data_IF_974041340729
#
_entry.id   IF_974041340729
#
_cell.length_a   1.000
_cell.length_b   1.000
_cell.length_c   1.000
_cell.angle_alpha   90.00
_cell.angle_beta   90.00
_cell.angle_gamma   90.00
#
_symmetry.space_group_name_H-M   'P 1'
#
loop_
_entity.id
_entity.type
_entity.pdbx_description
1 polymer ?
#
# COMPACT_ATOMS: atom_id res chain seq x y z
N UNK A 1 10.75 38.80 20.75
CA UNK A 1 10.30 38.67 19.59
C UNK A 1 9.27 39.12 19.10
N UNK A 2 9.31 40.37 19.00
CA UNK A 2 8.28 41.55 19.13
C UNK A 2 7.34 40.72 17.78
N UNK A 3 5.95 41.23 18.51
CA UNK A 3 4.85 40.89 17.52
C UNK A 3 4.01 41.80 16.28
N UNK A 4 3.92 41.10 15.61
CA UNK A 4 3.74 41.81 14.28
C UNK A 4 1.91 42.14 14.42
N UNK A 5 1.66 43.57 14.01
CA UNK A 5 0.44 43.99 14.03
C UNK A 5 -0.65 42.90 13.30
N UNK A 6 -1.78 44.17 13.96
CA UNK A 6 -3.27 43.99 13.13
C UNK A 6 -3.80 42.72 12.51
N UNK A 7 -4.27 41.70 13.55
CA UNK A 7 -5.46 40.99 13.03
C UNK A 7 -6.79 42.05 12.94
N UNK A 8 -8.11 41.22 12.10
CA UNK A 8 -8.86 42.35 12.78
C UNK A 8 -9.48 41.66 14.36
N UNK A 9 -10.40 43.12 14.70
CA UNK A 9 -10.96 42.83 16.05
C UNK A 9 -11.66 41.79 16.30
N UNK A 10 -12.46 41.41 15.20
CA UNK A 10 -13.57 40.13 15.16
C UNK A 10 -12.86 38.61 15.19
N UNK A 11 -11.67 38.93 14.72
CA UNK A 11 -10.80 37.34 14.84
C UNK A 11 -10.02 37.42 16.35
N UNK A 12 -9.61 38.47 16.50
CA UNK A 12 -9.08 38.72 18.34
C UNK A 12 -10.39 38.15 19.04
N UNK A 13 -11.50 38.52 18.86
CA UNK A 13 -12.80 38.45 19.68
C UNK A 13 -13.02 36.90 19.53
N UNK A 14 -13.35 36.22 18.24
CA UNK A 14 -13.40 34.70 18.21
C UNK A 14 -11.83 34.38 19.07
N UNK A 15 -10.82 33.92 19.01
CA UNK A 15 -9.89 33.74 19.64
C UNK A 15 -9.90 33.85 21.19
N UNK A 16 -10.16 35.09 21.67
CA UNK A 16 -10.62 34.92 22.99
C UNK A 16 -11.20 34.47 23.55
N UNK A 17 -12.66 33.77 22.70
CA UNK A 17 -13.86 33.35 22.63
C UNK A 17 -13.22 32.09 23.13
N UNK A 18 -13.00 31.34 22.24
CA UNK A 18 -12.24 30.10 21.85
C UNK A 18 -11.03 29.73 23.04
N UNK A 19 -9.92 30.74 23.67
CA UNK A 19 -10.00 30.30 25.02
C UNK A 19 -10.13 30.37 26.01
N UNK A 20 -11.46 31.45 26.27
CA UNK A 20 -12.24 30.71 27.52
C UNK A 20 -13.25 29.54 27.36
N UNK A 21 -13.39 29.28 26.24
CA UNK A 21 -14.20 27.73 25.93
C UNK A 21 -13.52 26.57 26.73
N UNK A 22 -12.75 27.00 26.16
CA UNK A 22 -11.04 25.67 26.24
C UNK A 22 -10.80 25.86 28.02
N UNK A 23 -10.76 26.55 28.47
CA UNK A 23 -10.49 27.25 30.08
C UNK A 23 -12.00 26.03 31.05
N UNK A 24 -12.78 26.77 30.65
CA UNK A 24 -13.85 26.07 31.09
C UNK A 24 -13.92 24.12 30.79
N UNK A 25 -13.92 23.82 29.88
CA UNK A 25 -13.64 22.47 29.33
C UNK A 25 -12.66 21.74 30.42
N UNK A 26 -11.41 22.59 30.71
CA UNK A 26 -10.41 22.28 31.63
C UNK A 26 -10.86 22.42 33.45
N UNK A 27 -11.63 23.18 33.46
CA UNK A 27 -11.52 23.64 35.18
C UNK A 27 -12.88 22.00 35.29
N UNK A 28 -13.76 22.11 34.23
CA UNK A 28 -14.99 21.12 34.81
C UNK A 28 -15.06 19.33 34.97
N UNK A 29 -13.74 19.26 34.33
CA UNK A 29 -12.90 18.24 34.44
C UNK A 29 -12.33 17.78 36.06
N UNK A 30 -12.05 18.76 36.54
CA UNK A 30 -11.06 18.67 37.83
C UNK A 30 -11.70 18.25 39.22
N UNK A 31 -12.89 18.87 39.09
CA UNK A 31 -13.95 18.80 40.22
C UNK A 31 -14.86 17.37 40.36
N UNK A 32 -14.93 16.71 39.59
CA UNK A 32 -15.75 15.85 39.78
C UNK A 32 -15.75 13.93 40.28
N UNK A 33 -13.63 14.59 40.13
CA UNK A 33 -12.96 13.00 40.54
C UNK A 33 -13.15 13.29 42.14
N UNK A 34 -13.59 13.58 43.14
CA UNK A 34 -13.35 13.45 44.28
C UNK A 34 -14.32 14.05 45.01
N UNK A 35 -15.60 12.75 44.98
CA UNK A 35 -16.48 12.69 45.86
C UNK A 35 -17.49 11.51 45.61
N UNK A 36 -17.19 9.98 46.51
CA UNK A 36 -17.91 8.92 46.76
C UNK A 36 -17.40 8.01 47.02
N UNK A 37 -17.11 7.40 48.63
CA UNK A 37 -16.93 6.16 48.79
C UNK A 37 -18.09 5.92 49.62
N UNK A 38 -18.96 5.00 49.88
CA UNK A 38 -19.09 4.61 50.92
C UNK A 38 -18.81 2.82 50.90
N UNK A 39 -18.72 2.32 51.92
CA UNK A 39 -17.93 0.94 52.14
C UNK A 39 -18.63 -0.35 51.88
N UNK A 40 -18.20 -1.42 51.96
CA UNK A 40 -18.33 -3.16 51.86
C UNK A 40 -19.35 -3.22 52.59
N UNK A 41 -19.95 -4.47 51.15
CA UNK A 41 -20.65 -5.22 52.12
C UNK A 41 -20.00 -6.47 50.73
N UNK A 42 -19.95 -7.75 51.07
CA UNK A 42 -19.43 -9.15 50.63
C UNK A 42 -20.55 -9.47 49.44
N UNK A 43 -20.12 -9.72 48.02
CA UNK A 43 -20.59 -10.46 47.39
C UNK A 43 -19.71 -11.18 46.26
N UNK A 44 -19.40 -12.22 46.34
CA UNK A 44 -19.03 -13.13 45.23
C UNK A 44 -19.66 -12.55 43.71
N UNK A 45 -18.33 -11.92 42.85
CA UNK A 45 -18.84 -11.30 41.58
C UNK A 45 -17.57 -11.98 41.14
N UNK A 46 -18.30 -13.07 39.70
CA UNK A 46 -17.47 -13.17 38.88
C UNK A 46 -16.67 -13.22 38.14
N UNK A 47 -15.36 -13.48 37.91
CA UNK A 47 -13.93 -13.19 36.89
C UNK A 47 -14.66 -13.00 35.54
N UNK A 48 -15.03 -11.63 35.13
CA UNK A 48 -15.37 -11.33 33.97
C UNK A 48 -16.02 -10.26 34.03
N UNK A 49 -14.95 -8.89 33.88
CA UNK A 49 -15.15 -7.42 33.12
C UNK A 49 -14.05 -6.69 33.96
N UNK A 50 -13.27 -6.89 33.29
CA UNK A 50 -12.01 -5.71 32.98
C UNK A 50 -12.05 -4.61 31.78
N UNK A 51 -12.00 -3.45 32.09
CA UNK A 51 -12.29 -2.56 30.61
C UNK A 51 -11.66 -2.52 29.86
N UNK A 52 -11.62 -3.05 28.82
CA UNK A 52 -11.20 -3.37 27.93
C UNK A 52 -10.46 -2.27 26.96
N UNK A 53 -9.44 -1.80 26.48
CA UNK A 53 -8.40 -0.33 26.04
C UNK A 53 -9.05 -0.08 24.74
N UNK A 54 -10.09 0.72 25.04
CA UNK A 54 -10.61 1.29 24.07
C UNK A 54 -9.93 2.30 22.69
N UNK A 55 -8.37 2.48 23.18
CA UNK A 55 -7.27 3.27 22.87
C UNK A 55 -6.73 2.53 21.49
N UNK A 56 -6.95 1.39 20.67
CA UNK A 56 -6.04 0.83 20.20
C UNK A 56 -6.36 0.59 18.53
N UNK A 57 -7.88 0.92 18.21
CA UNK A 57 -8.40 1.10 16.72
C UNK A 57 -7.11 1.88 16.02
N UNK A 58 -6.93 3.13 15.87
CA UNK A 58 -6.34 4.06 15.12
C UNK A 58 -4.71 3.30 15.15
N UNK A 59 -4.07 2.80 15.96
CA UNK A 59 -2.66 2.51 15.52
C UNK A 59 -2.34 1.67 14.86
N UNK A 60 -3.12 -0.25 15.01
CA UNK A 60 -3.28 -1.49 14.39
C UNK A 60 -2.39 -1.16 12.82
N UNK A 61 -3.29 -0.06 11.80
CA UNK A 61 -2.75 -0.36 10.81
C UNK A 61 -1.16 0.28 9.88
N UNK A 62 -1.07 1.36 10.57
CA UNK A 62 0.21 1.94 10.59
C UNK A 62 1.44 1.15 11.39
N UNK A 63 0.73 0.57 12.31
CA UNK A 63 2.07 -0.48 13.38
C UNK A 63 2.30 -1.46 12.16
N UNK A 64 1.68 -2.04 11.06
CA UNK A 64 1.55 -3.52 10.44
C UNK A 64 2.24 -2.35 9.37
N UNK A 65 1.97 -1.47 8.59
CA UNK A 65 3.07 -0.94 7.54
C UNK A 65 4.87 -0.70 8.21
N UNK A 66 4.68 0.31 9.20
CA UNK A 66 5.61 -0.14 10.16
C UNK A 66 6.50 -1.20 10.28
N UNK A 67 6.03 -1.97 10.60
CA UNK A 67 6.60 -3.14 10.61
C UNK A 67 7.06 -3.92 9.99
N UNK A 68 6.15 -4.01 8.40
CA UNK A 68 6.62 -4.69 7.74
C UNK A 68 7.80 -3.84 6.82
N UNK A 69 7.38 -2.93 6.66
CA UNK A 69 8.83 -2.25 6.44
C UNK A 69 9.91 -2.12 6.81
N UNK A 70 9.89 -1.88 8.49
CA UNK A 70 11.38 -1.92 8.81
C UNK A 70 11.59 -3.12 9.34
N UNK A 71 11.13 -4.55 8.98
CA UNK A 71 11.66 -5.98 8.64
C UNK A 71 11.86 -5.82 7.16
N UNK A 72 11.13 -5.75 5.97
CA UNK A 72 12.18 -5.81 4.97
C UNK A 72 13.04 -4.60 4.63
N UNK A 73 13.53 -3.54 5.53
CA UNK A 73 14.89 -2.51 5.68
C UNK A 73 15.76 -3.82 6.47
N UNK A 74 15.41 -4.12 7.55
CA UNK A 74 16.52 -5.49 8.58
C UNK A 74 16.87 -6.40 7.68
N UNK A 75 15.77 -7.14 6.56
CA UNK A 75 16.00 -8.46 5.45
C UNK A 75 16.74 -7.57 4.89
N UNK A 76 16.87 -6.40 4.20
CA UNK A 76 17.48 -6.02 2.90
C UNK A 76 19.00 -5.80 3.55
N UNK A 77 19.07 -5.55 4.31
CA UNK A 77 20.86 -5.45 4.85
C UNK A 77 21.27 -6.92 5.02
N UNK A 78 20.89 -7.69 5.50
CA UNK A 78 21.05 -8.77 5.81
C UNK A 78 21.02 -9.74 3.98
N UNK A 79 20.11 -9.30 3.24
CA UNK A 79 20.06 -9.89 1.55
C UNK A 79 21.60 -9.55 0.85
N UNK A 80 21.97 -8.01 1.15
CA UNK A 80 22.78 -7.50 0.46
C UNK A 80 24.00 -7.86 0.89
N UNK A 81 24.37 -8.61 2.30
CA UNK A 81 25.36 -9.16 3.02
C UNK A 81 25.93 -9.98 2.55
N UNK A 82 24.63 -10.82 2.42
CA UNK A 82 24.55 -12.52 1.95
C UNK A 82 25.14 -12.56 -0.05
N UNK A 83 24.31 -11.64 -0.44
CA UNK A 83 24.63 -11.29 -1.84
C UNK A 83 26.50 -11.20 -2.24
N UNK A 84 26.62 -10.19 -1.25
CA UNK A 84 27.87 -10.04 -1.62
C UNK A 84 28.84 -10.95 -0.92
N UNK A 85 28.63 -11.61 0.11
CA UNK A 85 29.20 -13.28 0.19
C UNK A 85 28.94 -14.18 -1.20
N UNK A 86 27.61 -14.34 -1.44
CA UNK A 86 28.22 -14.93 -2.59
C UNK A 86 28.32 -14.67 -3.70
N UNK A 87 28.69 -13.37 -3.80
CA UNK A 87 29.76 -13.13 -5.49
C UNK A 87 31.29 -13.81 -4.67
N UNK A 88 31.74 -13.94 -3.87
CA UNK A 88 33.02 -14.30 -3.77
C UNK A 88 32.82 -15.50 -3.20
N UNK A 89 31.96 -16.36 -2.75
CA UNK A 89 31.37 -17.93 -3.13
C UNK A 89 31.45 -18.13 -4.37
N UNK A 90 31.12 -17.79 -5.21
CA UNK A 90 30.60 -17.92 -6.89
C UNK A 90 32.43 -17.71 -7.33
N UNK A 91 33.18 -16.55 -6.97
CA UNK A 91 34.64 -16.24 -7.59
C UNK A 91 35.36 -17.34 -7.20
N UNK A 92 35.20 -17.99 -6.13
CA UNK A 92 36.09 -19.03 -5.57
C UNK A 92 35.97 -20.29 -6.04
N UNK A 93 34.59 -20.52 -6.61
CA UNK A 93 34.28 -21.27 -7.62
C UNK A 93 34.34 -21.57 -8.78
N UNK A 94 34.70 -20.39 -9.34
CA UNK A 94 35.61 -20.18 -10.41
C UNK A 94 36.97 -20.84 -10.18
N UNK A 95 37.70 -20.82 -9.36
CA UNK A 95 38.95 -20.68 -9.00
C UNK A 95 39.64 -19.62 -9.13
N UNK A 96 39.03 -18.25 -8.96
CA UNK A 96 39.54 -17.06 -8.86
C UNK A 96 39.83 -16.57 -6.89
N UNK A 97 40.16 -15.22 -6.99
CA UNK A 97 40.59 -15.07 -5.93
C UNK A 97 40.20 -13.69 -5.17
N UNK A 98 39.24 -13.04 -4.44
CA UNK A 98 38.65 -11.90 -4.21
C UNK A 98 38.86 -11.74 -2.07
N UNK A 99 38.06 -10.53 -1.80
CA UNK A 99 37.73 -10.00 -0.84
C UNK A 99 36.83 -8.82 -0.92
N UNK A 100 35.87 -9.15 0.86
CA UNK A 100 35.03 -8.05 0.56
C UNK A 100 35.44 -6.98 1.13
N UNK A 101 35.38 -5.63 0.46
CA UNK A 101 36.00 -4.55 0.57
C UNK A 101 34.67 -3.53 1.01
N UNK A 102 34.78 -2.06 1.70
CA UNK A 102 33.98 -1.50 2.01
C UNK A 102 34.18 -0.49 1.27
N UNK A 103 32.62 -0.54 0.45
CA UNK A 103 32.35 0.76 -0.93
C UNK A 103 31.79 1.77 -0.96
N UNK A 104 32.40 3.57 -1.08
CA UNK A 104 31.55 4.47 -0.70
C UNK A 104 30.49 4.67 -2.03
N UNK A 105 29.50 4.46 -2.27
CA UNK A 105 28.71 4.90 -2.75
C UNK A 105 27.75 6.45 -2.74
N UNK A 106 28.38 7.28 -3.67
CA UNK A 106 27.87 8.62 -3.77
C UNK A 106 26.78 9.02 -4.66
N UNK A 107 25.93 9.58 -3.92
CA UNK A 107 24.28 10.05 -4.95
C UNK A 107 24.86 11.43 -5.88
N UNK A 108 24.55 10.70 -7.30
CA UNK A 108 24.40 11.81 -8.01
C UNK A 108 23.76 13.53 -7.64
N UNK A 109 22.44 12.78 -6.85
CA UNK A 109 21.59 13.95 -7.37
C UNK A 109 21.53 14.38 -5.68
N UNK A 110 22.30 13.62 -4.23
CA UNK A 110 21.72 14.06 -2.99
C UNK A 110 23.42 13.78 -2.61
N UNK A 111 23.75 15.32 -1.70
CA UNK A 111 25.57 14.59 -0.99
C UNK A 111 25.21 14.04 0.44
N UNK A 112 25.30 12.69 0.05
CA UNK A 112 24.82 11.51 0.58
C UNK A 112 26.22 10.54 0.14
N UNK A 113 26.31 9.95 1.20
CA UNK A 113 27.44 8.99 0.80
C UNK A 113 27.35 7.57 1.18
N UNK A 114 26.63 6.22 0.82
CA UNK A 114 26.74 5.30 1.71
C UNK A 114 27.88 4.55 1.75
N UNK A 115 27.92 3.65 2.74
CA UNK A 115 28.85 2.47 2.71
C UNK A 115 28.22 1.45 2.39
N UNK A 116 28.42 0.58 1.26
CA UNK A 116 28.06 -0.54 1.58
C UNK A 116 29.33 -2.06 1.43
N UNK A 117 29.26 -3.29 1.13
CA UNK A 117 30.22 -3.88 1.37
C UNK A 117 30.30 -4.44 -0.55
N UNK A 118 31.44 -4.86 -0.97
CA UNK A 118 31.14 -5.25 -2.29
C UNK A 118 32.21 -6.26 -2.37
N UNK A 119 31.99 -7.45 -3.15
CA UNK A 119 32.72 -8.55 -3.02
C UNK A 119 33.71 -7.98 -4.61
N UNK A 120 35.34 -7.89 -4.03
CA UNK A 120 36.22 -7.19 -5.23
C UNK A 120 37.37 -8.22 -5.40
N UNK A 121 37.19 -8.97 -7.06
CA UNK A 121 38.06 -10.21 -7.41
C UNK A 121 39.29 -9.35 -7.15
N UNK A 122 40.94 -10.40 -7.27
CA UNK A 122 41.92 -10.01 -7.01
C UNK A 122 42.75 -9.88 -8.52
N UNK A 123 41.87 -10.34 -9.52
CA UNK A 123 42.42 -10.13 -11.02
C UNK A 123 40.98 -9.65 -11.64
N UNK A 124 41.27 -9.09 -12.68
CA UNK A 124 40.03 -8.48 -13.64
C UNK A 124 39.77 -9.60 -14.15
N UNK A 125 38.33 -9.81 -14.44
CA UNK A 125 37.61 -11.02 -14.75
C UNK A 125 37.34 -10.79 -16.22
N UNK A 126 37.86 -11.59 -16.68
CA UNK A 126 37.22 -12.28 -18.27
C UNK A 126 35.44 -12.45 -18.33
N UNK A 127 35.17 -11.50 -19.64
CA UNK A 127 33.78 -11.25 -20.11
C UNK A 127 32.78 -12.47 -19.08
N UNK A 128 33.24 -13.51 -19.79
CA UNK A 128 32.59 -15.10 -19.20
C UNK A 128 32.36 -15.19 -17.91
N UNK A 129 33.60 -15.22 -17.22
CA UNK A 129 33.41 -15.56 -15.77
C UNK A 129 33.10 -14.19 -14.84
N UNK A 130 32.72 -13.33 -15.16
CA UNK A 130 32.68 -11.70 -15.30
C UNK A 130 31.15 -11.59 -15.05
N UNK A 131 30.50 -12.38 -16.20
CA UNK A 131 28.65 -12.50 -16.44
C UNK A 131 28.31 -13.10 -15.28
N UNK A 132 28.87 -14.44 -15.31
CA UNK A 132 28.67 -15.21 -13.85
C UNK A 132 28.96 -14.68 -12.56
N UNK A 133 29.69 -14.14 -12.01
CA UNK A 133 30.30 -13.67 -11.25
C UNK A 133 28.93 -12.79 -10.64
N UNK A 134 29.06 -11.92 -11.70
CA UNK A 134 27.77 -10.79 -11.09
C UNK A 134 26.35 -11.18 -11.09
N UNK A 135 26.36 -12.49 -12.11
CA UNK A 135 24.63 -13.31 -12.05
C UNK A 135 24.50 -14.10 -10.83
N UNK A 136 26.04 -14.72 -10.39
CA UNK A 136 25.34 -15.55 -9.20
C UNK A 136 25.46 -15.38 -7.70
N UNK A 137 25.95 -14.26 -7.45
CA UNK A 137 25.65 -13.25 -6.17
C UNK A 137 24.26 -13.13 -5.79
N UNK A 138 23.81 -12.40 -6.41
CA UNK A 138 22.26 -12.02 -6.67
C UNK A 138 21.30 -13.27 -6.20
N UNK A 139 21.57 -13.94 -7.17
CA UNK A 139 20.78 -15.47 -7.50
C UNK A 139 21.43 -16.03 -6.45
N UNK A 140 21.86 -16.88 -6.06
CA UNK A 140 22.46 -17.64 -4.73
C UNK A 140 22.14 -17.10 -3.38
N UNK A 141 22.12 -15.90 -3.49
CA UNK A 141 21.43 -15.18 -1.90
C UNK A 141 19.66 -15.58 -2.42
N UNK A 142 19.27 -14.81 -3.56
CA UNK A 142 18.02 -14.94 -3.18
C UNK A 142 17.18 -16.84 -3.38
N UNK A 143 18.07 -17.66 -3.76
CA UNK A 143 17.58 -19.12 -3.65
C UNK A 143 17.71 -19.02 -1.82
N UNK A 144 18.48 -18.96 -1.07
CA UNK A 144 18.97 -19.02 0.06
C UNK A 144 17.80 -18.03 0.89
N UNK A 145 17.17 -17.26 0.55
CA UNK A 145 16.08 -16.58 1.02
C UNK A 145 14.88 -16.97 0.62
N UNK A 146 14.77 -17.43 -0.12
CA UNK A 146 13.68 -17.82 -0.89
C UNK A 146 13.71 -19.56 -0.12
N UNK A 147 14.36 -20.72 0.09
CA UNK A 147 13.97 -21.53 1.35
C UNK A 147 13.76 -21.05 2.73
N UNK A 148 14.05 -19.99 3.04
CA UNK A 148 13.12 -19.02 4.06
C UNK A 148 11.61 -18.33 3.71
N UNK A 149 11.73 -18.37 2.67
CA UNK A 149 10.04 -17.56 2.30
C UNK A 149 9.27 -18.99 2.65
N UNK A 150 9.76 -20.36 1.95
CA UNK A 150 8.64 -21.75 2.00
C UNK A 150 8.56 -21.61 3.73
N UNK A 151 9.30 -21.50 4.59
CA UNK A 151 9.49 -21.37 5.91
C UNK A 151 8.53 -21.02 6.84
N UNK A 152 8.06 -19.71 6.12
CA UNK A 152 8.03 -18.68 6.91
C UNK A 152 6.08 -18.14 6.38
N UNK A 153 5.30 -18.83 7.96
CA UNK A 153 3.45 -18.41 7.25
C UNK A 153 3.14 -17.19 8.12
N UNK A 154 3.76 -16.51 8.59
CA UNK A 154 3.67 -15.22 8.93
C UNK A 154 3.42 -14.32 8.01
N UNK A 155 2.56 -13.39 7.47
CA UNK A 155 2.44 -12.37 6.58
C UNK A 155 3.24 -11.43 6.25
N UNK A 156 3.65 -10.90 7.85
CA UNK A 156 4.36 -9.87 7.90
C UNK A 156 6.07 -10.37 7.07
N UNK A 157 6.35 -10.98 7.51
CA UNK A 157 7.59 -11.77 7.28
C UNK A 157 8.09 -11.97 6.08
N UNK A 158 6.86 -12.67 5.34
CA UNK A 158 6.90 -13.19 4.32
C UNK A 158 6.59 -12.22 3.20
N UNK A 159 5.74 -11.12 3.19
CA UNK A 159 6.11 -10.08 2.96
C UNK A 159 7.37 -9.10 2.37
N UNK A 160 7.79 -9.23 3.72
CA UNK A 160 9.34 -8.65 3.73
C UNK A 160 10.85 -9.64 2.87
N UNK A 161 10.42 -10.80 3.26
CA UNK A 161 10.88 -11.56 2.59
C UNK A 161 10.72 -11.61 0.60
N UNK A 162 9.90 -11.78 0.26
CA UNK A 162 9.39 -11.68 -0.68
C UNK A 162 9.75 -10.35 -1.61
N UNK A 163 9.44 -9.49 -0.58
CA UNK A 163 10.12 -7.93 -1.40
C UNK A 163 11.68 -7.92 -1.54
N UNK A 164 12.98 -8.30 -0.84
CA UNK A 164 14.10 -9.12 -0.81
C UNK A 164 14.42 -10.03 -1.88
N UNK A 165 13.63 -10.67 -2.36
CA UNK A 165 13.14 -11.92 -3.42
C UNK A 165 13.29 -11.20 -4.64
N UNK A 166 12.13 -10.24 -4.79
CA UNK A 166 12.28 -9.27 -6.10
C UNK A 166 13.44 -8.28 -5.80
N UNK A 167 13.98 -7.51 -4.54
CA UNK A 167 15.42 -6.82 -5.45
C UNK A 167 16.17 -7.81 -5.49
N UNK A 168 16.54 -9.01 -4.95
CA UNK A 168 17.74 -9.65 -5.57
C UNK A 168 17.63 -10.13 -6.73
N UNK A 169 16.68 -10.75 -7.46
CA UNK A 169 16.25 -10.61 -8.46
C UNK A 169 16.37 -9.60 -9.71
N UNK A 170 16.22 -8.53 -9.22
CA UNK A 170 16.81 -7.33 -9.84
C UNK A 170 18.21 -7.05 -9.87
N UNK A 171 18.51 -6.77 -9.15
CA UNK A 171 20.42 -7.23 -8.64
C UNK A 171 21.18 -7.94 -10.05
N UNK A 172 20.16 -9.31 -9.92
CA UNK A 172 20.62 -10.61 -10.82
C UNK A 172 20.29 -10.23 -12.05
N UNK A 173 19.56 -9.32 -12.58
CA UNK A 173 19.54 -9.03 -13.88
C UNK A 173 20.39 -8.13 -13.97
N UNK A 174 20.33 -6.69 -13.64
CA UNK A 174 21.03 -5.46 -13.78
C UNK A 174 22.74 -5.69 -13.57
N UNK A 175 23.58 -6.14 -12.95
CA UNK A 175 24.51 -6.83 -12.64
C UNK A 175 25.43 -7.37 -13.92
N UNK A 176 25.03 -8.41 -14.58
CA UNK A 176 25.24 -8.59 -15.79
C UNK A 176 24.86 -8.03 -16.62
N UNK A 177 23.69 -7.63 -16.67
CA UNK A 177 23.21 -6.60 -17.92
C UNK A 177 24.45 -5.11 -17.83
N UNK A 178 24.96 -4.94 -16.74
CA UNK A 178 25.98 -3.51 -16.86
C UNK A 178 27.38 -4.26 -17.51
N UNK A 179 27.46 -5.49 -17.31
CA UNK A 179 28.56 -5.93 -17.81
C UNK A 179 28.53 -6.15 -19.36
N UNK A 180 27.59 -6.52 -19.75
CA UNK A 180 26.93 -7.53 -21.34
C UNK A 180 26.90 -5.53 -22.27
N UNK A 181 26.46 -4.62 -21.25
CA UNK A 181 26.05 -3.03 -21.99
C UNK A 181 27.40 -2.37 -22.52
N UNK A 182 28.43 -2.58 -21.63
CA UNK A 182 30.07 -1.91 -21.42
C UNK A 182 30.74 -2.75 -22.35
N UNK A 183 30.38 -3.83 -22.47
CA UNK A 183 31.30 -4.68 -23.91
C UNK A 183 30.44 -4.17 -25.06
N UNK A 184 29.30 -3.90 -25.27
CA UNK A 184 28.85 -3.52 -26.41
C UNK A 184 29.00 -2.03 -26.53
N UNK A 185 29.66 -1.11 -25.53
CA UNK A 185 30.03 0.39 -25.86
C UNK A 185 28.41 0.97 -25.78
N UNK A 186 27.15 0.37 -25.32
CA UNK A 186 26.17 1.13 -24.99
C UNK A 186 26.62 1.90 -23.62
N UNK A 187 25.47 2.66 -23.83
CA UNK A 187 26.48 4.17 -22.53
C UNK A 187 24.83 3.83 -21.44
N UNK A 188 25.32 2.74 -20.95
CA UNK A 188 24.27 2.86 -19.59
C UNK A 188 24.42 2.86 -18.30
N UNK A 189 25.56 4.14 -17.97
CA UNK A 189 26.13 4.20 -16.96
C UNK A 189 25.34 4.76 -15.57
N UNK A 190 24.22 5.00 -16.15
CA UNK A 190 22.75 5.16 -15.28
C UNK A 190 22.30 3.76 -14.04
N UNK A 191 22.90 2.69 -14.59
CA UNK A 191 22.86 1.26 -13.89
C UNK A 191 23.72 0.94 -12.49
N UNK A 192 24.83 1.91 -12.60
CA UNK A 192 25.62 1.97 -11.66
C UNK A 192 25.60 3.41 -10.44
N UNK A 193 23.99 3.78 -11.25
CA UNK A 193 24.33 5.29 -10.28
C UNK A 193 23.70 4.92 -9.05
N UNK A 194 23.88 5.27 -7.98
CA UNK A 194 23.70 5.05 -6.15
C UNK A 194 21.70 4.99 -6.21
N UNK A 195 21.04 6.26 -7.13
CA UNK A 195 19.40 6.19 -6.95
C UNK A 195 18.76 5.50 -7.62
N UNK A 196 19.68 4.49 -8.37
CA UNK A 196 19.28 3.33 -9.28
C UNK A 196 19.16 2.46 -8.51
N UNK A 197 20.40 1.86 -8.09
CA UNK A 197 20.67 0.72 -7.38
C UNK A 197 20.14 1.03 -5.71
N UNK A 198 19.61 1.90 -5.31
CA UNK A 198 19.48 1.45 -4.10
C UNK A 198 17.54 2.60 -3.82
N UNK A 199 17.44 2.98 -4.59
CA UNK A 199 16.26 3.86 -5.37
C UNK A 199 14.67 2.75 -5.63
N UNK A 200 15.32 2.02 -6.44
CA UNK A 200 14.37 0.85 -7.03
C UNK A 200 14.35 -0.05 -5.92
N UNK A 201 15.18 -0.76 -4.82
CA UNK A 201 14.82 -1.41 -3.87
C UNK A 201 14.18 -0.48 -2.84
N UNK A 202 14.18 0.40 -2.47
CA UNK A 202 13.62 1.18 -1.48
C UNK A 202 11.83 1.90 -2.33
N UNK A 203 11.64 1.57 -3.50
CA UNK A 203 10.68 1.17 -4.16
C UNK A 203 9.57 0.23 -4.19
N UNK A 204 10.55 -1.11 -4.02
CA UNK A 204 9.75 -2.05 -3.69
C UNK A 204 9.66 -2.81 -2.39
N UNK A 205 10.21 -1.77 -1.53
CA UNK A 205 10.36 -1.94 0.21
C UNK A 205 8.73 -1.40 0.36
N UNK A 206 9.23 -0.15 -0.06
CA UNK A 206 7.35 1.25 0.45
C UNK A 206 5.83 0.25 -0.41
N UNK A 207 6.29 -0.29 -1.66
CA UNK A 207 5.35 -1.08 -2.35
C UNK A 207 4.69 -1.90 -1.68
N UNK A 208 5.79 -3.25 -1.36
CA UNK A 208 5.33 -4.19 -0.50
C UNK A 208 5.12 -3.82 0.99
N UNK A 209 5.26 -2.72 1.80
CA UNK A 209 4.47 -2.14 2.59
C UNK A 209 3.26 -1.79 2.33
N UNK A 210 2.86 -0.82 1.70
CA UNK A 210 1.70 -0.23 1.30
C UNK A 210 0.68 -0.81 0.69
N UNK A 211 0.92 -1.94 0.20
CA UNK A 211 -0.17 -2.73 -0.65
C UNK A 211 -1.44 -2.81 0.08
N UNK A 212 -1.01 -3.15 1.20
CA UNK A 212 -2.91 -3.53 1.71
C UNK A 212 -3.30 -2.35 2.59
N UNK A 213 -2.92 -0.97 2.66
CA UNK A 213 -3.06 0.30 2.96
C UNK A 213 -4.12 0.07 1.64
N UNK A 214 -3.38 0.21 0.08
CA UNK A 214 -4.09 0.41 -0.72
C UNK A 214 -5.44 -0.28 -0.96
N UNK A 215 -5.56 -1.40 -1.01
CA UNK A 215 -6.99 -2.04 -0.39
C UNK A 215 -7.82 -1.09 -0.22
N UNK A 216 -7.46 -1.04 1.73
CA UNK A 216 -8.94 -0.05 2.17
C UNK A 216 -8.58 1.10 1.61
N UNK A 217 -8.29 1.77 1.11
CA UNK A 217 -8.42 2.86 0.52
C UNK A 217 -9.65 2.76 -0.33
N UNK A 218 -8.89 1.52 -1.08
CA UNK A 218 -9.58 1.19 -2.61
C UNK A 218 -11.60 1.02 -2.00
N UNK A 219 -11.12 0.67 -0.70
CA UNK A 219 -12.09 -0.37 -0.07
C UNK A 219 -13.55 1.09 -0.05
N UNK A 220 -12.39 2.07 0.96
CA UNK A 220 -13.19 3.31 1.64
C UNK A 220 -13.95 3.82 0.55
N UNK A 221 -13.00 4.55 -0.73
CA UNK A 221 -13.40 5.00 -1.78
C UNK A 221 -14.60 4.19 -2.32
N UNK A 222 -15.14 3.21 -2.15
CA UNK A 222 -17.01 2.53 -2.72
C UNK A 222 -17.55 2.68 -1.25
N UNK A 223 -16.99 2.88 -0.14
CA UNK A 223 -18.19 2.74 1.06
C UNK A 223 -18.36 4.48 1.54
N UNK A 224 -17.23 5.50 0.87
CA UNK A 224 -17.56 6.99 0.78
C UNK A 224 -19.01 6.97 -0.18
N UNK A 225 -18.82 6.48 -1.55
CA UNK A 225 -20.19 6.98 -2.56
C UNK A 225 -21.21 5.81 -2.27
N UNK A 226 -21.51 4.99 -1.81
CA UNK A 226 -22.13 3.74 -1.39
C UNK A 226 -23.15 4.66 -0.18
N UNK A 227 -22.06 5.49 0.37
CA UNK A 227 -22.84 6.12 1.67
C UNK A 227 -23.42 7.46 1.25
N UNK A 228 -23.13 7.90 -0.05
CA UNK A 228 -23.73 9.13 -0.37
C UNK A 228 -25.53 8.56 -1.15
N UNK A 229 -25.07 7.39 -1.86
CA UNK A 229 -26.37 6.89 -2.67
C UNK A 229 -27.62 6.19 -0.84
N UNK A 230 -27.14 5.62 -0.03
CA UNK A 230 -27.87 5.43 1.27
C UNK A 230 -28.56 6.44 1.76
N UNK A 231 -27.76 7.70 1.71
CA UNK A 231 -28.25 9.36 2.57
C UNK A 231 -29.73 9.57 1.62
N UNK A 232 -29.47 9.10 0.62
CA UNK A 232 -31.11 9.56 -0.71
C UNK A 232 -30.57 9.12 -2.55
N UNK A 233 -30.74 8.03 -2.92
CA UNK A 233 -30.43 7.43 -4.49
C UNK A 233 -31.25 8.92 -5.37
N UNK A 234 -32.15 9.93 -4.79
CA UNK A 234 -32.80 10.45 -5.89
C UNK A 234 -32.53 11.43 -7.01
N UNK A 235 -31.22 11.49 -6.14
CA UNK A 235 -30.02 12.53 -7.10
C UNK A 235 -29.19 12.28 -8.14
N UNK A 236 -29.38 10.19 -8.19
CA UNK A 236 -29.04 9.93 -9.28
C UNK A 236 -29.84 9.75 -10.17
N UNK A 237 -31.16 10.06 -10.71
CA UNK A 237 -32.18 10.09 -11.19
C UNK A 237 -31.63 10.87 -12.87
N UNK A 238 -31.72 12.28 -12.59
CA UNK A 238 -30.91 13.18 -13.62
C UNK A 238 -29.90 12.62 -14.16
N UNK A 239 -28.99 11.94 -13.66
CA UNK A 239 -27.49 11.20 -14.00
C UNK A 239 -27.74 10.52 -15.24
N UNK A 240 -28.90 9.22 -14.82
CA UNK A 240 -28.70 7.98 -15.36
C UNK A 240 -29.67 8.57 -16.58
N UNK A 241 -30.68 9.40 -16.32
CA UNK A 241 -31.42 10.04 -17.50
C UNK A 241 -30.43 11.14 -18.60
N UNK A 242 -29.65 11.88 -17.66
CA UNK A 242 -28.92 12.37 -18.77
C UNK A 242 -28.04 11.38 -19.45
N UNK A 243 -27.58 10.98 -18.50
CA UNK A 243 -26.12 9.46 -19.66
C UNK A 243 -26.85 9.02 -20.57
N UNK A 244 -28.30 8.38 -19.85
CA UNK A 244 -28.82 7.42 -21.31
C UNK A 244 -28.86 8.49 -22.77
N UNK A 245 -29.46 9.63 -22.67
CA UNK A 245 -29.61 10.58 -23.84
C UNK A 245 -28.23 10.88 -23.94
N UNK A 246 -26.88 11.00 -23.96
CA UNK A 246 -25.75 11.59 -24.82
C UNK A 246 -24.69 10.26 -25.24
N UNK A 247 -25.17 9.35 -24.24
CA UNK A 247 -23.90 7.87 -24.03
C UNK A 247 -24.09 7.51 -26.26
N UNK A 248 -23.14 7.73 -26.55
CA UNK A 248 -22.47 7.48 -27.50
C UNK A 248 -22.77 5.91 -28.65
N UNK A 249 -22.02 5.26 -27.32
CA UNK A 249 -21.41 3.88 -27.83
C UNK A 249 -23.04 3.18 -28.04
N UNK A 250 -23.08 2.09 -29.41
CA UNK A 250 -23.98 1.71 -29.74
C UNK A 250 -24.19 0.16 -28.90
N UNK A 251 -25.03 0.00 -28.63
CA UNK A 251 -25.74 -1.23 -27.79
C UNK A 251 -25.98 -0.44 -25.66
N UNK A 252 -24.91 0.19 -25.84
CA UNK A 252 -24.71 0.72 -24.00
C UNK A 252 -25.76 1.79 -24.10
N UNK A 253 -26.08 2.47 -25.15
CA UNK A 253 -26.91 3.48 -25.69
C UNK A 253 -28.56 3.09 -24.65
N UNK A 254 -28.95 2.22 -25.96
CA UNK A 254 -29.93 1.51 -25.78
C UNK A 254 -30.38 0.94 -24.80
N UNK A 255 -29.51 0.15 -24.19
CA UNK A 255 -29.52 -0.38 -22.70
C UNK A 255 -29.82 0.84 -21.53
N UNK A 256 -29.09 1.48 -21.64
CA UNK A 256 -29.49 2.66 -20.86
C UNK A 256 -30.81 3.44 -21.09
N UNK A 257 -31.17 3.61 -22.47
CA UNK A 257 -32.73 4.55 -22.54
C UNK A 257 -34.16 3.82 -22.37
N UNK A 258 -33.63 2.19 -22.76
CA UNK A 258 -34.77 1.45 -22.78
C UNK A 258 -34.78 0.24 -21.28
N UNK A 259 -33.79 0.13 -20.86
CA UNK A 259 -33.88 -0.92 -19.74
C UNK A 259 -33.15 0.29 -18.52
N UNK A 260 -32.58 1.30 -18.25
CA UNK A 260 -32.06 1.61 -16.79
C UNK A 260 -32.50 2.55 -16.82
N UNK A 261 -32.63 3.77 -17.66
CA UNK A 261 -33.59 4.83 -17.48
C UNK A 261 -34.97 4.91 -16.92
N UNK A 262 -35.52 4.11 -17.32
CA UNK A 262 -37.35 3.88 -17.15
C UNK A 262 -37.11 3.07 -15.40
N UNK A 263 -36.11 2.08 -15.07
CA UNK A 263 -35.97 1.50 -14.49
C UNK A 263 -35.10 1.91 -12.99
N UNK A 264 -34.63 3.19 -13.60
CA UNK A 264 -33.34 4.03 -12.63
C UNK A 264 -33.12 3.47 -11.31
N UNK A 265 -34.15 3.58 -10.20
CA UNK A 265 -34.20 3.51 -8.75
C UNK A 265 -33.37 2.03 -8.47
N UNK A 266 -33.75 0.81 -9.15
CA UNK A 266 -33.67 0.38 -8.84
C UNK A 266 -32.35 -0.16 -9.34
N UNK A 267 -31.41 0.36 -10.37
CA UNK A 267 -30.14 -0.03 -11.30
C UNK A 267 -29.29 1.20 -9.58
N UNK A 268 -29.71 2.10 -8.96
CA UNK A 268 -29.12 3.11 -8.58
C UNK A 268 -28.75 2.15 -6.89
N UNK A 269 -29.65 1.83 -6.94
CA UNK A 269 -30.22 0.80 -5.13
C UNK A 269 -29.08 -0.25 -5.57
N UNK A 270 -29.02 -1.29 -6.63
CA UNK A 270 -28.10 -2.21 -7.17
C UNK A 270 -26.84 -1.22 -6.91
N UNK A 271 -26.49 -0.51 -7.48
CA UNK A 271 -25.09 0.15 -7.25
C UNK A 271 -24.36 0.67 -6.39
N UNK A 272 -25.33 1.09 -5.24
CA UNK A 272 -25.29 1.34 -3.81
C UNK A 272 -25.09 -0.14 -3.00
N UNK A 273 -25.97 -0.85 -3.58
CA UNK A 273 -25.29 -2.30 -2.80
C UNK A 273 -24.17 -2.76 -3.17
N UNK A 274 -23.83 -2.67 -4.36
CA UNK A 274 -23.00 -3.23 -5.01
C UNK A 274 -21.47 -2.45 -4.67
N UNK A 275 -21.31 -1.18 -4.59
CA UNK A 275 -19.99 -0.29 -4.08
C UNK A 275 -20.00 -0.92 -2.65
N UNK A 276 -21.32 -0.82 -1.95
CA UNK A 276 -21.33 -1.17 -0.20
C UNK A 276 -20.43 -2.72 -0.29
N UNK A 277 -21.00 -3.56 -1.03
CA UNK A 277 -20.14 -5.17 -0.59
C UNK A 277 -18.78 -5.06 -1.14
N UNK A 278 -18.93 -4.34 -2.52
CA UNK A 278 -17.15 -4.64 -2.82
C UNK A 278 -16.35 -3.56 -1.79
N UNK A 279 -16.80 -2.65 -1.03
CA UNK A 279 -16.56 -1.46 0.33
C UNK A 279 -15.99 -2.14 1.42
N UNK A 280 -16.80 -2.74 2.01
CA UNK A 280 -17.13 -3.90 2.83
C UNK A 280 -15.34 -4.94 2.82
N UNK A 281 -16.01 -5.68 1.29
CA UNK A 281 -15.16 -7.20 1.48
C UNK A 281 -13.76 -6.51 1.09
N UNK A 282 -13.43 -5.33 0.58
CA UNK A 282 -12.18 -4.61 0.24
C UNK A 282 -11.39 -3.84 1.87
N UNK A 283 -12.22 -3.18 2.74
CA UNK A 283 -12.11 -3.19 3.58
C UNK A 283 -11.52 -4.12 4.66
N UNK A 284 -12.71 -4.87 5.00
CA UNK A 284 -11.94 -6.20 5.74
C UNK A 284 -11.18 -7.41 5.28
N UNK A 285 -11.15 -7.56 4.10
CA UNK A 285 -9.92 -8.61 3.63
C UNK A 285 -10.46 -10.05 3.50
N UNK A 286 -12.25 -10.06 3.00
CA UNK A 286 -12.48 -10.68 2.77
C UNK A 286 -12.92 -11.23 0.87
N UNK A 287 -12.73 -12.27 0.42
CA UNK A 287 -12.89 -12.44 -0.70
C UNK A 287 -12.17 -11.58 -1.88
N UNK A 288 -11.35 -10.42 -1.21
CA UNK A 288 -10.37 -9.68 -2.18
C UNK A 288 -10.22 -9.61 -3.59
N UNK A 289 -9.92 -10.19 -4.00
CA UNK A 289 -9.89 -10.69 -5.90
C UNK A 289 -11.08 -11.00 -6.27
N UNK A 290 -12.23 -11.58 -5.83
CA UNK A 290 -14.07 -11.44 -5.99
C UNK A 290 -14.47 -9.89 -6.17
N UNK A 291 -14.10 -9.17 -4.54
CA UNK A 291 -14.25 -7.86 -4.43
C UNK A 291 -13.78 -7.06 -5.85
N UNK A 292 -12.47 -7.04 -5.53
CA UNK A 292 -11.62 -6.35 -6.69
C UNK A 292 -12.07 -6.47 -8.20
N UNK A 293 -12.71 -8.12 -8.74
CA UNK A 293 -13.11 -8.10 -9.80
C UNK A 293 -14.87 -6.88 -9.91
N UNK A 294 -15.67 -7.21 -9.05
CA UNK A 294 -16.75 -6.63 -8.91
C UNK A 294 -16.52 -5.01 -8.98
N UNK A 295 -15.61 -4.31 -8.24
CA UNK A 295 -15.43 -2.86 -8.17
C UNK A 295 -15.15 -2.95 -9.44
N UNK A 296 -14.12 -3.40 -10.24
CA UNK A 296 -13.49 -3.00 -11.25
C UNK A 296 -14.48 -3.27 -12.75
N UNK A 297 -15.51 -4.11 -12.10
CA UNK A 297 -17.15 -4.38 -13.23
C UNK A 297 -17.69 -2.73 -13.16
N UNK A 298 -18.17 -2.67 -12.22
CA UNK A 298 -18.30 -1.23 -11.52
C UNK A 298 -17.65 -0.07 -11.74
N UNK A 299 -16.79 -0.21 -12.11
CA UNK A 299 -15.76 1.38 -12.65
C UNK A 299 -15.64 1.31 -13.73
N UNK A 300 -15.65 0.03 -14.17
CA UNK A 300 -16.02 -0.03 -16.17
C UNK A 300 -17.31 0.52 -16.19
N UNK A 301 -18.53 0.30 -15.62
CA UNK A 301 -19.70 0.44 -16.27
C UNK A 301 -19.60 2.39 -15.70
N UNK A 302 -19.47 2.95 -14.86
CA UNK A 302 -19.29 3.96 -14.28
C UNK A 302 -18.39 5.13 -15.47
N UNK A 303 -17.44 4.72 -15.49
CA UNK A 303 -16.43 5.23 -16.71
C UNK A 303 -17.08 5.54 -18.04
N UNK A 304 -17.71 4.15 -18.40
CA UNK A 304 -18.40 4.08 -19.51
C UNK A 304 -19.80 4.82 -19.81
N UNK A 305 -20.40 4.98 -18.74
CA UNK A 305 -21.82 5.89 -18.42
C UNK A 305 -21.16 7.43 -17.76
N UNK A 306 -20.49 7.62 -17.22
CA UNK A 306 -20.70 8.61 -17.03
C UNK A 306 -19.50 9.75 -17.92
N UNK A 307 -18.61 9.31 -18.85
CA UNK A 307 -17.72 9.92 -19.65
C UNK A 307 -18.09 10.74 -20.42
N UNK A 308 -19.60 10.78 -20.83
CA UNK A 308 -20.18 11.90 -22.01
C UNK A 308 -21.35 12.54 -21.45
N UNK A 309 -21.55 12.46 -19.98
CA UNK A 309 -22.54 13.28 -19.03
C UNK A 309 -21.47 14.45 -18.58
N UNK A 310 -20.52 13.53 -17.53
CA UNK A 310 -19.86 14.85 -16.65
C UNK A 310 -18.57 16.05 -17.77
N UNK A 311 -18.90 16.84 -17.25
CA UNK A 311 -18.58 18.38 -18.12
C UNK A 311 -17.35 18.12 -17.54
N UNK A 312 -17.24 18.22 -16.10
CA UNK A 312 -15.90 18.17 -15.42
C UNK A 312 -14.83 16.93 -15.65
N UNK A 313 -13.74 17.16 -16.65
CA UNK A 313 -12.31 16.20 -17.03
C UNK A 313 -11.74 15.34 -15.29
N UNK A 314 -11.75 15.66 -14.47
CA UNK A 314 -11.44 15.30 -13.21
C UNK A 314 -12.83 14.94 -12.53
N UNK A 315 -13.95 14.56 -12.87
CA UNK A 315 -14.68 13.35 -12.48
C UNK A 315 -14.66 12.08 -13.03
N UNK A 316 -14.14 12.36 -14.23
CA UNK A 316 -13.85 11.39 -15.81
C UNK A 316 -12.43 10.55 -14.89
N UNK A 317 -11.59 11.51 -14.60
CA UNK A 317 -10.27 10.43 -14.29
C UNK A 317 -10.53 10.18 -12.50
N UNK A 318 -11.61 9.95 -11.84
CA UNK A 318 -11.89 9.24 -10.65
C UNK A 318 -12.00 8.17 -11.26
N UNK A 319 -12.86 7.43 -12.15
CA UNK A 319 -13.56 7.03 -12.55
C UNK A 319 -12.12 5.70 -13.12
N UNK A 320 -11.43 6.13 -14.31
CA UNK A 320 -10.70 5.68 -15.06
C UNK A 320 -9.24 5.42 -13.96
N UNK A 321 -9.13 6.24 -12.87
CA UNK A 321 -8.28 5.60 -11.61
C UNK A 321 -8.73 4.71 -10.54
N UNK A 322 -10.14 4.31 -10.92
CA UNK A 322 -10.79 3.26 -9.69
C UNK A 322 -10.74 2.07 -10.63
N UNK A 323 -10.62 1.95 -12.33
CA UNK A 323 -10.45 0.85 -13.27
C UNK A 323 -9.06 0.18 -13.01
N UNK A 324 -7.91 0.84 -13.11
CA UNK A 324 -6.76 0.74 -12.71
C UNK A 324 -6.01 0.01 -11.21
N UNK A 325 -7.21 1.19 -9.96
CA UNK A 325 -7.15 0.43 -8.76
C UNK A 325 -7.62 -0.89 -8.61
N UNK A 326 -8.94 -0.50 -8.94
CA UNK A 326 -9.51 -2.36 -8.60
C UNK A 326 -8.46 -3.44 -9.83
N UNK A 327 -8.49 -3.27 -10.98
CA UNK A 327 -7.72 -4.16 -11.83
C UNK A 327 -6.37 -4.52 -11.10
N UNK A 328 -5.35 -4.14 -10.45
CA UNK A 328 -4.15 -4.20 -9.51
C UNK A 328 -4.61 -4.87 -8.16
N UNK A 329 -5.84 -5.12 -7.39
CA UNK A 329 -6.11 -5.15 -6.55
C UNK A 329 -6.48 -6.74 -6.47
N UNK A 330 -6.82 -7.12 -7.84
CA UNK A 330 -7.12 -8.47 -8.55
C UNK A 330 -6.14 -9.13 -8.43
N UNK A 331 -4.57 -9.10 -8.67
CA UNK A 331 -3.32 -9.57 -8.52
C UNK A 331 -2.89 -9.30 -7.00
N UNK A 332 -2.84 -8.27 -6.19
CA UNK A 332 -2.74 -8.06 -5.10
C UNK A 332 -3.05 -8.80 -3.99
N UNK A 333 -2.00 -9.41 -2.94
CA UNK A 333 -2.45 -10.43 -1.97
C UNK A 333 -3.87 -9.08 -1.08
N UNK A 334 -4.71 -10.46 0.19
CA UNK A 334 -5.73 -9.65 1.10
C UNK A 334 -5.00 -8.54 1.97
N UNK A 335 -3.27 -8.91 2.14
CA UNK A 335 -3.00 -7.80 3.15
C UNK A 335 -3.74 -8.25 4.88
N UNK A 336 -3.55 -6.74 5.60
CA UNK A 336 -4.31 -6.68 6.74
C UNK A 336 -5.30 -5.65 6.47
N UNK A 337 -6.36 -5.89 6.85
CA UNK A 337 -7.16 -6.97 7.50
C UNK A 337 -7.51 -7.73 6.87
N UNK A 338 -7.32 -9.28 6.71
CA UNK A 338 -7.59 -10.57 5.86
C UNK A 338 -7.75 -11.57 6.70
N UNK A 339 -9.08 -11.20 6.93
CA UNK A 339 -10.30 -11.66 7.68
C UNK A 339 -10.47 -12.58 7.39
N UNK A 340 -10.40 -12.89 5.91
CA UNK A 340 -10.61 -14.39 4.75
C UNK A 340 -9.35 -15.31 5.41
N UNK A 341 -8.48 -14.99 5.83
CA UNK A 341 -7.37 -16.20 6.47
C UNK A 341 -7.57 -16.92 7.39
N UNK A 342 -8.55 -16.56 8.42
CA UNK A 342 -9.29 -17.44 9.17
C UNK A 342 -9.88 -18.62 9.08
N UNK A 343 -9.62 -19.53 9.74
CA UNK A 343 -10.77 -20.74 9.82
C UNK A 343 -12.30 -20.66 9.99
N UNK A 344 -12.16 -19.59 10.51
CA UNK A 344 -13.43 -19.15 11.14
C UNK A 344 -14.80 -18.94 9.96
N UNK A 345 -13.68 -18.17 8.53
CA UNK A 345 -14.37 -17.54 8.05
C UNK A 345 -15.01 -18.48 6.94
N UNK A 346 -15.96 -18.76 6.10
CA UNK A 346 -16.24 -19.46 4.95
C UNK A 346 -15.57 -19.78 3.91
N UNK A 347 -15.28 -20.88 3.52
CA UNK A 347 -14.58 -20.95 2.57
C UNK A 347 -14.79 -20.02 1.23
N UNK A 348 -15.90 -19.67 0.73
CA UNK A 348 -16.47 -19.20 -0.20
C UNK A 348 -15.96 -17.47 0.09
N UNK A 349 -15.48 -16.61 1.20
CA UNK A 349 -15.22 -15.74 1.52
C UNK A 349 -13.25 -15.84 1.92
N UNK A 350 -12.70 -16.99 1.75
CA UNK A 350 -11.50 -16.92 1.59
C UNK A 350 -10.85 -16.93 -0.14
N UNK A 351 -10.36 -15.55 -0.22
CA UNK A 351 -8.89 -15.43 -1.49
C UNK A 351 -8.63 -14.11 -1.21
#
# INVERSE_FOLDING_TARGET
MALHPSQPPAVQLRLQRAQAALRDLEGGRAAQAASAAPEARGGRLRAGDRPGPEGHALTRPSLTVARTFGLSVAVYVVALAVHEVMHLVALYALGGQGTLVVHAWRFTFLPITVQSFHAQPAQALAFWPHLIFDFAGPALAALLLGFLTVAVHDPVPRTALAANLLILAFYAVIEPLDVALDAAGAPAHFLLWAEFNYGVPLLILLAASALPAFRVVAGLFWLYYASQKWAGVGWMKPLIQGAAAVNPIPGVHELLALVVAPNWFWFAVAQAVGETVVGLLLVLGLATRKAAVLGLLLALNLALVVAWEASDPGFRWLYYLAVLVNAELIFAEAGWPALGRYKFVPAWLRS
#
